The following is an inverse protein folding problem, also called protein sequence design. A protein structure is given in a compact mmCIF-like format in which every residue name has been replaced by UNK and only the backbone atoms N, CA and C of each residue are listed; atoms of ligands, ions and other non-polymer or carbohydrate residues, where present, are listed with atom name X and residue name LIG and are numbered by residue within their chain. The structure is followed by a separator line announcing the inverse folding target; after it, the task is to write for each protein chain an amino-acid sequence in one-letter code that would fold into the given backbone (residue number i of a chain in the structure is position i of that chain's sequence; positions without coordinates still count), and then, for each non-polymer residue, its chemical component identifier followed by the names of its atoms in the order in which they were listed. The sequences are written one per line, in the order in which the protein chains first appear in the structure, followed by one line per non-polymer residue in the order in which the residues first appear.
data_IF_825632197633
#
_entry.id   IF_825632197633
#
_cell.length_a   1.000
_cell.length_b   1.000
_cell.length_c   1.000
_cell.angle_alpha   90.00
_cell.angle_beta   90.00
_cell.angle_gamma   90.00
#
_symmetry.space_group_name_H-M   'P 1'
#
loop_
_entity.id
_entity.type
_entity.pdbx_description
1 polymer ?
#
# COMPACT_ATOMS: atom_id res chain seq x y z
N UNK A 1 -0.44 -1.23 30.59
CA UNK A 1 -0.15 -2.74 30.34
C UNK A 1 -1.02 -2.83 29.05
N UNK A 2 -0.36 -3.71 28.09
CA UNK A 2 -1.24 -4.22 26.69
C UNK A 2 -2.00 -5.99 27.42
N UNK A 3 -2.94 -5.35 27.87
CA UNK A 3 -4.23 -6.71 28.51
C UNK A 3 -5.06 -6.47 27.63
N UNK A 4 -6.50 -7.50 28.16
CA UNK A 4 -7.79 -7.79 27.72
C UNK A 4 -8.23 -6.07 27.73
N UNK A 5 -8.20 -5.97 29.14
CA UNK A 5 -9.02 -4.70 29.43
C UNK A 5 -8.77 -3.70 28.29
N UNK A 6 -7.47 -3.51 27.90
CA UNK A 6 -7.75 -2.59 26.55
C UNK A 6 -8.46 -2.23 25.69
N UNK A 7 -9.07 -3.77 25.47
CA UNK A 7 -9.77 -4.10 23.80
C UNK A 7 -11.31 -3.86 24.98
N UNK A 8 -12.00 -4.18 26.39
CA UNK A 8 -13.21 -3.78 26.55
C UNK A 8 -13.57 -2.58 25.87
N UNK A 9 -13.38 -1.46 25.79
CA UNK A 9 -14.42 -0.49 25.11
C UNK A 9 -14.71 -0.76 23.68
N UNK A 10 -13.53 -1.69 22.98
CA UNK A 10 -13.79 -1.99 21.50
C UNK A 10 -14.79 -3.07 21.27
N UNK A 11 -15.62 -2.47 20.19
CA UNK A 11 -16.67 -3.75 19.83
C UNK A 11 -15.99 -3.78 18.33
N UNK A 12 -15.97 -5.02 17.90
CA UNK A 12 -15.76 -5.45 16.80
C UNK A 12 -16.77 -6.23 16.03
N UNK A 13 -17.64 -5.86 15.04
CA UNK A 13 -18.89 -6.20 14.52
C UNK A 13 -17.88 -6.65 13.31
N UNK A 14 -17.74 -7.99 13.01
CA UNK A 14 -17.38 -8.70 12.44
C UNK A 14 -17.90 -10.57 11.83
N UNK A 15 -18.93 -10.10 10.40
CA UNK A 15 -19.49 -11.70 10.15
C UNK A 15 -18.51 -12.42 9.96
N UNK A 16 -19.14 -13.55 9.91
CA UNK A 16 -18.28 -14.94 9.67
C UNK A 16 -18.28 -15.23 8.01
N UNK A 17 -17.28 -15.79 7.92
CA UNK A 17 -16.81 -16.01 6.32
C UNK A 17 -16.08 -15.08 5.50
N UNK A 18 -15.98 -13.94 6.01
CA UNK A 18 -14.92 -12.83 5.54
C UNK A 18 -13.49 -12.87 5.21
N UNK A 19 -12.78 -12.56 4.40
CA UNK A 19 -11.33 -12.86 4.98
C UNK A 19 -10.57 -12.67 6.30
N UNK A 20 -11.05 -11.82 6.75
CA UNK A 20 -10.80 -11.62 8.38
C UNK A 20 -11.25 -13.12 9.39
N UNK A 21 -12.26 -13.60 8.86
CA UNK A 21 -13.21 -14.16 9.77
C UNK A 21 -13.13 -15.53 9.01
N UNK A 22 -11.99 -16.01 8.10
CA UNK A 22 -11.98 -16.94 7.42
C UNK A 22 -12.20 -18.46 8.16
N UNK A 23 -13.40 -19.38 8.41
CA UNK A 23 -13.51 -20.79 8.65
C UNK A 23 -13.09 -21.52 8.10
N UNK A 24 -12.49 -22.82 8.85
CA UNK A 24 -11.77 -24.14 8.23
C UNK A 24 -12.81 -24.80 6.94
N UNK A 25 -12.69 -24.96 6.36
CA UNK A 25 -11.06 -25.42 6.05
C UNK A 25 -10.26 -24.24 4.80
N UNK A 26 -10.57 -22.62 4.98
CA UNK A 26 -10.11 -21.70 3.69
C UNK A 26 -8.55 -21.94 5.15
N UNK A 27 -7.68 -21.66 3.45
CA UNK A 27 -6.38 -21.19 3.77
C UNK A 27 -5.50 -20.06 4.57
N UNK A 28 -4.69 -19.87 5.19
CA UNK A 28 -4.72 -18.32 6.39
C UNK A 28 -3.26 -17.96 6.30
N UNK A 29 -2.40 -18.96 5.69
CA UNK A 29 -0.71 -19.41 5.90
C UNK A 29 -0.48 -17.97 5.84
N UNK A 30 -0.55 -16.80 5.34
CA UNK A 30 -0.32 -15.33 4.33
C UNK A 30 -1.29 -14.38 5.46
N UNK A 31 -1.82 -15.08 6.52
CA UNK A 31 -2.34 -13.84 7.74
C UNK A 31 -2.18 -12.33 8.16
N UNK A 32 -0.72 -12.14 8.16
CA UNK A 32 -0.13 -10.82 8.65
C UNK A 32 -0.78 -9.72 7.23
N UNK A 33 -0.85 -10.54 6.34
CA UNK A 33 -1.23 -9.04 4.87
C UNK A 33 -2.27 -8.81 5.77
N UNK A 34 -3.66 -9.40 5.26
CA UNK A 34 -4.67 -9.32 6.03
C UNK A 34 -4.72 -8.11 7.32
N UNK A 35 -4.30 -8.92 8.19
CA UNK A 35 -3.95 -8.11 9.83
C UNK A 35 -3.74 -7.15 9.38
N UNK A 36 -2.82 -6.23 8.62
CA UNK A 36 -2.02 -5.32 8.51
C UNK A 36 -3.06 -4.31 7.21
N UNK A 37 -3.66 -4.81 6.65
CA UNK A 37 -5.00 -4.12 5.99
C UNK A 37 -5.81 -3.70 6.71
N UNK A 38 -6.07 -4.58 7.64
CA UNK A 38 -7.25 -4.43 9.08
C UNK A 38 -6.92 -2.97 9.73
N UNK A 39 -5.87 -2.85 10.36
CA UNK A 39 -4.61 -2.23 11.06
C UNK A 39 -4.54 -0.92 9.92
N UNK A 40 -4.07 -0.83 8.94
CA UNK A 40 -4.33 0.32 8.42
C UNK A 40 -5.98 1.42 7.89
N UNK A 41 -6.93 0.27 7.95
CA UNK A 41 -7.72 0.74 7.81
C UNK A 41 -8.45 1.83 8.95
N UNK A 42 -8.76 1.09 9.81
CA UNK A 42 -8.61 1.65 11.29
C UNK A 42 -7.74 3.15 11.21
N UNK A 43 -6.30 2.80 10.95
CA UNK A 43 -5.02 3.94 10.86
C UNK A 43 -5.54 4.95 9.59
N UNK A 44 -5.59 5.09 9.01
CA UNK A 44 -6.36 5.83 7.53
C UNK A 44 -7.60 6.35 8.05
N UNK A 45 -8.43 5.58 8.61
CA UNK A 45 -9.75 6.24 8.94
C UNK A 45 -9.71 7.42 10.35
N UNK A 46 -8.88 7.13 11.06
CA UNK A 46 -8.20 7.86 12.23
C UNK A 46 -7.13 8.90 12.59
N UNK A 47 -6.38 8.83 11.15
CA UNK A 47 -5.44 9.81 10.99
C UNK A 47 -6.11 11.35 10.94
N UNK A 48 -6.82 11.59 10.04
CA UNK A 48 -7.41 13.25 10.11
C UNK A 48 -7.99 13.68 11.23
N UNK A 49 -8.16 12.92 12.61
CA UNK A 49 -8.79 13.00 13.49
C UNK A 49 -7.89 13.47 14.76
N UNK A 50 -7.10 12.15 14.64
CA UNK A 50 -5.82 12.09 15.76
C UNK A 50 -3.90 12.36 15.15
N UNK A 51 -4.28 13.59 14.05
CA UNK A 51 -2.54 13.95 13.01
C UNK A 51 -1.54 14.01 14.07
N UNK A 52 -1.64 13.93 15.32
CA UNK A 52 -0.45 13.84 16.15
C UNK A 52 0.15 12.63 16.60
N UNK A 53 -0.74 11.34 16.19
CA UNK A 53 -0.50 10.35 17.14
C UNK A 53 -0.61 9.45 15.77
N UNK A 54 -0.81 9.73 14.18
CA UNK A 54 -0.90 8.80 13.64
C UNK A 54 -0.46 9.70 11.96
N UNK A 55 0.82 8.96 11.26
CA UNK A 55 1.05 9.23 10.16
C UNK A 55 0.33 8.55 8.87
N UNK A 56 1.08 9.16 7.92
CA UNK A 56 0.20 8.79 6.35
C UNK A 56 0.98 7.43 6.35
N UNK A 57 -0.19 6.93 5.21
CA UNK A 57 0.17 5.23 5.40
C UNK A 57 1.88 5.01 4.71
N UNK A 58 2.08 3.44 5.44
CA UNK A 58 3.89 2.93 5.34
C UNK A 58 3.47 2.17 4.18
N UNK A 59 4.49 1.13 4.07
CA UNK A 59 4.90 0.07 3.17
C UNK A 59 3.61 -0.91 3.46
N UNK A 60 3.19 -0.88 4.29
CA UNK A 60 2.20 -1.92 5.05
C UNK A 60 2.45 -3.65 5.43
N UNK A 61 3.50 -4.15 4.31
CA UNK A 61 3.51 -5.29 4.07
C UNK A 61 4.21 -5.84 5.00
N UNK A 62 4.69 -6.81 5.37
CA UNK A 62 5.69 -7.90 5.94
C UNK A 62 6.69 -8.26 4.73
N UNK A 63 6.03 -8.17 3.60
CA UNK A 63 7.10 -8.45 2.74
C UNK A 63 8.17 -9.97 2.66
N UNK A 64 7.12 -10.74 3.08
CA UNK A 64 8.00 -12.06 3.65
C UNK A 64 8.43 -12.65 2.48
N UNK A 65 9.68 -12.95 2.77
CA UNK A 65 10.38 -14.02 1.49
C UNK A 65 10.86 -14.81 2.09
N UNK A 66 10.71 -16.08 1.30
CA UNK A 66 11.35 -17.54 1.34
C UNK A 66 11.93 -18.01 0.50
N UNK A 67 13.17 -17.99 0.66
CA UNK A 67 14.03 -18.77 -0.67
C UNK A 67 14.77 -19.77 -0.08
N UNK A 68 14.27 -21.11 -0.78
CA UNK A 68 14.94 -22.26 -0.50
C UNK A 68 15.35 -23.34 -1.26
N UNK A 69 16.30 -23.78 -0.95
CA UNK A 69 16.95 -25.17 -1.73
C UNK A 69 18.41 -26.09 -1.31
N UNK A 70 19.26 -26.03 -1.98
CA UNK A 70 20.38 -27.09 -1.44
C UNK A 70 21.89 -26.11 -1.38
N UNK A 71 22.37 -26.23 -0.09
CA UNK A 71 23.52 -25.86 -0.47
C UNK A 71 24.49 -25.73 -0.76
N UNK A 72 25.35 -25.07 -1.93
CA UNK A 72 25.93 -25.28 -2.85
C UNK A 72 27.36 -26.62 -2.25
N UNK A 73 27.84 -25.63 -0.93
CA UNK A 73 29.23 -26.17 -0.04
C UNK A 73 28.84 -27.79 0.73
N UNK A 74 27.46 -27.67 1.18
CA UNK A 74 27.29 -28.39 2.05
C UNK A 74 26.55 -29.84 1.70
N UNK A 75 26.12 -29.67 0.62
CA UNK A 75 24.77 -30.09 0.09
C UNK A 75 23.45 -30.51 1.17
N UNK A 76 23.65 -29.61 1.92
CA UNK A 76 22.06 -29.42 2.77
C UNK A 76 20.91 -28.87 2.59
N UNK A 77 19.81 -29.19 3.42
CA UNK A 77 18.23 -28.41 2.53
C UNK A 77 18.79 -26.70 3.64
N UNK A 78 18.39 -25.64 2.83
CA UNK A 78 18.25 -24.28 3.13
C UNK A 78 16.92 -23.79 3.12
N UNK A 79 16.42 -22.81 4.19
CA UNK A 79 15.49 -22.26 4.03
C UNK A 79 15.91 -20.62 4.67
N UNK A 80 16.22 -19.71 3.71
CA UNK A 80 15.95 -18.36 3.97
C UNK A 80 14.41 -18.09 4.31
N UNK A 81 14.09 -17.34 5.48
CA UNK A 81 12.90 -16.71 5.59
C UNK A 81 13.15 -15.35 6.29
N UNK A 82 12.38 -14.12 5.72
CA UNK A 82 12.88 -13.07 6.08
C UNK A 82 11.69 -12.28 6.11
N UNK A 83 11.14 -11.21 6.98
CA UNK A 83 10.53 -10.23 6.43
C UNK A 83 11.13 -8.95 5.51
N UNK A 84 10.86 -7.85 5.12
CA UNK A 84 11.24 -6.74 4.51
C UNK A 84 11.23 -5.82 5.46
N UNK A 85 12.04 -4.81 5.56
CA UNK A 85 12.00 -3.46 6.56
C UNK A 85 11.49 -2.61 4.99
N UNK A 86 11.01 -1.48 5.19
CA UNK A 86 10.14 -0.26 4.36
C UNK A 86 10.55 1.17 5.27
N UNK A 87 9.43 1.68 3.87
CA UNK A 87 9.20 3.33 3.76
C UNK A 87 7.92 3.61 5.13
N UNK A 88 8.10 3.89 6.25
CA UNK A 88 6.83 4.97 7.05
C UNK A 88 6.66 5.96 5.96
N UNK A 89 4.67 6.05 6.84
CA UNK A 89 4.14 7.31 6.24
C UNK A 89 5.07 8.81 7.21
N UNK A 90 5.06 9.87 6.31
CA UNK A 90 5.50 10.99 7.14
C UNK A 90 4.93 11.49 8.11
N UNK A 91 4.77 11.62 9.24
CA UNK A 91 3.73 12.32 10.37
C UNK A 91 3.28 14.14 9.87
N UNK A 92 3.05 14.96 10.76
CA UNK A 92 2.47 16.38 10.78
C UNK A 92 3.68 17.38 10.69
N UNK A 93 5.08 16.82 11.71
CA UNK A 93 5.76 17.59 12.04
C UNK A 93 7.54 16.49 11.66
N UNK A 94 7.53 15.52 11.33
CA UNK A 94 8.42 15.03 10.90
C UNK A 94 8.32 14.23 9.56
N UNK A 95 9.88 13.78 8.90
CA UNK A 95 10.17 12.63 7.58
C UNK A 95 9.08 11.25 8.65
N UNK A 96 9.18 10.66 7.34
CA UNK A 96 8.78 9.22 7.29
C UNK A 96 10.34 8.40 7.79
N UNK A 97 10.18 7.27 8.47
CA UNK A 97 11.02 6.55 8.62
C UNK A 97 11.44 5.62 8.01
N UNK A 98 12.66 5.60 7.33
CA UNK A 98 13.43 4.17 6.21
C UNK A 98 13.65 3.72 6.84
N UNK A 99 13.65 2.42 5.88
CA UNK A 99 13.91 0.61 6.60
C UNK A 99 13.17 0.47 7.70
N UNK A 100 12.36 0.78 8.16
CA UNK A 100 11.46 -0.05 9.51
C UNK A 100 10.75 -0.98 8.88
N UNK A 101 10.27 -1.68 9.86
CA UNK A 101 9.62 -2.93 9.75
C UNK A 101 8.23 -2.61 9.98
N UNK A 102 7.17 -3.29 8.97
CA UNK A 102 5.71 -2.96 8.89
C UNK A 102 4.97 -2.76 10.94
N UNK A 103 3.82 -2.61 10.62
CA UNK A 103 2.62 -2.27 11.64
C UNK A 103 3.04 -3.88 12.44
N UNK A 104 2.67 -3.92 13.70
CA UNK A 104 2.18 -5.30 14.09
C UNK A 104 4.00 -6.00 14.28
N UNK A 105 5.08 -6.11 13.36
CA UNK A 105 6.03 -6.69 13.19
C UNK A 105 7.52 -6.16 14.19
N UNK A 106 7.24 -5.22 15.16
CA UNK A 106 7.59 -4.84 16.54
C UNK A 106 9.32 -5.15 16.18
N UNK A 107 10.19 -5.71 17.21
CA UNK A 107 11.70 -5.84 17.19
C UNK A 107 12.43 -6.70 15.99
N UNK A 108 11.54 -6.67 15.33
CA UNK A 108 12.06 -8.11 13.87
C UNK A 108 13.58 -7.31 13.60
N UNK A 109 14.73 -8.27 13.78
CA UNK A 109 15.84 -7.99 13.00
C UNK A 109 15.86 -8.52 12.04
N UNK A 110 16.57 -7.49 11.39
CA UNK A 110 17.13 -7.37 9.71
C UNK A 110 18.68 -8.34 9.86
N UNK A 111 18.23 -9.69 8.84
CA UNK A 111 19.71 -10.23 8.70
C UNK A 111 20.58 -10.27 8.22
N UNK A 112 22.05 -9.83 8.61
CA UNK A 112 23.08 -9.49 8.91
C UNK A 112 23.44 -10.23 7.57
N UNK A 113 24.14 -9.52 6.33
CA UNK A 113 24.55 -9.75 5.20
C UNK A 113 25.35 -10.67 5.35
N UNK A 114 26.58 -10.67 5.80
CA UNK A 114 27.66 -11.85 6.49
C UNK A 114 27.10 -13.53 6.88
N UNK A 115 26.12 -13.39 7.69
CA UNK A 115 24.89 -14.22 7.84
C UNK A 115 24.22 -14.93 6.91
N UNK A 116 23.41 -14.47 6.27
CA UNK A 116 22.76 -14.74 5.03
C UNK A 116 23.56 -15.47 4.10
N UNK A 117 24.93 -15.26 3.91
CA UNK A 117 25.95 -15.54 2.83
C UNK A 117 26.43 -16.74 2.96
N UNK A 118 26.69 -16.74 4.61
CA UNK A 118 27.33 -18.02 4.81
C UNK A 118 26.07 -19.01 5.50
N UNK A 119 25.18 -19.18 5.49
CA UNK A 119 24.12 -19.82 6.21
C UNK A 119 22.96 -20.45 4.55
N UNK A 120 23.22 -19.88 3.56
CA UNK A 120 22.30 -19.87 2.53
C UNK A 120 22.96 -19.67 1.43
N UNK A 121 22.37 -20.54 0.45
CA UNK A 121 22.82 -20.14 -1.18
C UNK A 121 22.57 -19.36 -1.93
N UNK A 122 23.16 -18.04 -0.96
CA UNK A 122 23.00 -16.73 -1.88
C UNK A 122 24.09 -15.79 -1.39
N UNK A 123 24.29 -15.04 -2.47
CA UNK A 123 25.09 -13.91 -2.54
C UNK A 123 24.06 -12.56 -2.25
N UNK A 124 24.50 -11.52 -1.26
CA UNK A 124 23.67 -10.19 -1.84
C UNK A 124 24.62 -8.90 -2.30
N UNK A 125 24.11 -8.68 -3.63
CA UNK A 125 24.97 -8.16 -4.43
C UNK A 125 24.43 -6.64 -4.27
N UNK A 126 23.65 -6.21 -3.49
CA UNK A 126 22.73 -5.02 -2.90
C UNK A 126 21.97 -4.81 -1.67
N UNK A 127 22.28 -3.98 -1.13
CA UNK A 127 21.78 -3.95 0.19
C UNK A 127 21.48 -2.23 0.22
N UNK A 128 20.77 -1.68 0.01
CA UNK A 128 20.41 0.00 -0.07
C UNK A 128 18.98 0.82 0.19
N UNK A 129 19.21 1.66 0.39
CA UNK A 129 17.66 2.25 0.03
C UNK A 129 16.96 2.30 -0.70
N UNK A 130 15.69 2.64 -0.71
CA UNK A 130 15.03 2.63 -2.64
C UNK A 130 14.87 3.97 -2.92
N UNK A 131 15.41 4.07 -3.95
CA UNK A 131 15.09 5.53 -4.62
C UNK A 131 13.74 5.74 -5.29
N UNK A 132 12.84 4.74 -4.80
CA UNK A 132 11.05 4.78 -6.01
C UNK A 132 10.55 6.31 -5.78
N UNK A 133 10.13 6.42 -7.00
CA UNK A 133 9.55 7.41 -6.49
C UNK A 133 8.25 7.89 -5.92
N UNK A 134 8.18 8.95 -5.83
CA UNK A 134 6.45 9.14 -4.59
C UNK A 134 6.90 9.55 -3.23
N UNK A 135 5.95 9.54 -2.07
CA UNK A 135 6.03 9.97 -1.09
C UNK A 135 6.58 11.00 -1.11
N UNK A 136 6.45 12.42 -1.71
CA UNK A 136 6.93 13.43 -1.66
C UNK A 136 6.24 14.38 -0.91
N UNK A 137 6.05 14.86 -0.02
CA UNK A 137 5.59 16.38 0.75
C UNK A 137 6.36 17.38 1.65
N UNK A 138 5.35 18.10 2.47
CA UNK A 138 6.55 19.08 3.43
C UNK A 138 6.93 18.35 4.06
N UNK A 139 6.55 16.85 4.73
CA UNK A 139 7.64 15.96 5.57
C UNK A 139 7.42 14.52 4.41
N UNK A 140 8.28 14.20 3.79
CA UNK A 140 8.76 12.93 2.96
C UNK A 140 7.94 11.79 3.90
N UNK A 141 7.92 10.53 2.85
CA UNK A 141 7.61 9.29 3.01
C UNK A 141 9.23 8.87 3.55
N UNK A 142 9.33 7.92 4.23
CA UNK A 142 10.64 6.94 4.82
C UNK A 142 10.98 6.23 3.61
N UNK A 143 12.14 6.05 3.07
CA UNK A 143 12.76 5.39 2.15
C UNK A 143 12.56 3.62 2.42
N UNK A 144 11.96 2.90 1.66
CA UNK A 144 11.99 1.07 1.65
C UNK A 144 13.47 1.12 0.99
N UNK A 145 13.74 -0.05 0.70
CA UNK A 145 15.00 -0.68 0.62
C UNK A 145 14.73 -1.87 -0.84
N UNK A 146 16.16 -1.83 -1.16
CA UNK A 146 16.46 -2.69 -2.12
C UNK A 146 17.23 -4.32 -2.00
N UNK A 147 17.15 -4.82 -1.96
CA UNK A 147 18.10 -6.33 -1.72
C UNK A 147 17.84 -7.33 -2.94
N UNK A 148 19.49 -7.39 -3.43
CA UNK A 148 19.31 -8.49 -4.43
C UNK A 148 20.16 -9.54 -3.75
N UNK A 149 19.40 -10.79 -4.10
CA UNK A 149 20.07 -12.04 -3.77
C UNK A 149 20.61 -13.09 -4.83
N UNK A 150 21.69 -12.86 -5.32
CA UNK A 150 22.41 -13.72 -6.53
C UNK A 150 21.98 -15.39 -5.87
N UNK A 151 21.48 -16.20 -6.42
CA UNK A 151 21.66 -17.29 -6.22
C UNK A 151 22.92 -17.77 -6.65
N UNK A 152 23.56 -18.93 -5.56
CA UNK A 152 24.18 -19.45 -5.44
C UNK A 152 24.70 -21.32 -5.63
N UNK A 153 23.08 -21.86 -5.18
CA UNK A 153 23.05 -22.84 -5.80
C UNK A 153 22.60 -22.95 -6.81
N UNK A 154 22.79 -24.13 -7.23
CA UNK A 154 22.29 -24.97 -8.78
C UNK A 154 20.88 -24.39 -8.97
N UNK A 155 19.96 -24.28 -8.16
CA UNK A 155 18.40 -23.67 -8.01
C UNK A 155 18.15 -23.55 -6.72
N UNK A 156 17.13 -22.43 -6.59
CA UNK A 156 16.48 -22.13 -5.53
C UNK A 156 15.05 -21.80 -5.66
N UNK A 157 14.32 -22.14 -4.86
CA UNK A 157 12.56 -21.50 -5.00
C UNK A 157 12.42 -20.37 -4.45
N UNK A 158 12.04 -18.86 -4.65
CA UNK A 158 11.52 -17.94 -4.23
C UNK A 158 9.97 -17.99 -4.03
N UNK A 159 9.60 -17.70 -2.55
CA UNK A 159 8.18 -17.48 -2.71
C UNK A 159 7.99 -16.13 -1.90
N UNK A 160 6.78 -16.07 -2.68
CA UNK A 160 7.17 -14.17 -1.64
C UNK A 160 5.62 -13.37 -1.90
N UNK A 161 5.71 -12.60 -0.57
CA UNK A 161 4.20 -11.96 -0.25
C UNK A 161 4.16 -10.18 -0.35
N UNK A 162 4.68 -9.24 -1.41
CA UNK A 162 4.48 -7.87 -1.37
C UNK A 162 3.63 -7.29 -1.54
N UNK A 163 2.37 -6.95 -0.30
CA UNK A 163 1.67 -6.26 -0.21
C UNK A 163 1.81 -4.55 -0.49
N UNK A 164 0.70 -4.09 -1.08
CA UNK A 164 0.84 -2.19 -2.10
C UNK A 164 1.95 -2.45 -2.52
N UNK A 165 1.58 -3.61 -3.46
CA UNK A 165 2.05 -4.06 -5.14
C UNK A 165 1.21 -2.75 -6.05
N UNK A 166 -0.38 -3.07 -5.96
CA UNK A 166 -1.41 -2.60 -6.55
C UNK A 166 -1.99 -0.81 -6.34
N UNK A 167 -1.70 -1.16 -4.66
CA UNK A 167 -2.50 0.24 -4.16
C UNK A 167 -1.83 0.82 -3.12
N UNK A 168 -1.06 1.96 -3.43
CA UNK A 168 -0.02 2.40 -3.11
C UNK A 168 -0.34 3.08 -1.03
N UNK A 169 0.96 2.96 -1.11
CA UNK A 169 0.90 3.86 0.81
C UNK A 169 0.02 5.79 0.31
N UNK A 170 -0.53 5.82 1.03
CA UNK A 170 -1.58 6.87 0.84
C UNK A 170 -0.63 8.38 1.59
N UNK A 171 -0.79 9.10 1.12
CA UNK A 171 -0.13 10.60 1.71
C UNK A 171 -1.08 11.31 1.98
N UNK A 172 -1.20 12.33 3.05
CA UNK A 172 -1.40 13.20 3.81
C UNK A 172 -1.69 14.66 3.33
N UNK A 173 -3.08 15.51 3.64
CA UNK A 173 -2.89 16.65 3.84
C UNK A 173 -2.00 17.56 2.75
N UNK A 174 -2.16 16.68 1.30
CA UNK A 174 -1.55 17.90 0.07
C UNK A 174 -0.40 16.82 -0.04
N UNK A 175 0.41 15.65 0.92
CA UNK A 175 1.54 14.96 0.17
C UNK A 175 1.11 13.67 -0.70
N UNK A 176 2.05 13.75 -1.33
CA UNK A 176 2.15 12.41 -2.71
C UNK A 176 1.81 11.06 -1.90
N UNK A 177 1.15 10.06 -2.73
CA UNK A 177 1.15 8.84 -2.69
C UNK A 177 2.69 8.23 -2.63
N UNK A 178 2.63 6.97 -1.96
CA UNK A 178 4.10 5.92 -1.82
C UNK A 178 4.28 5.58 -2.92
N UNK A 179 5.39 4.33 -2.99
CA UNK A 179 5.99 3.69 -4.05
C UNK A 179 5.62 1.84 -4.04
N UNK A 180 5.17 1.40 -4.54
CA UNK A 180 5.40 -0.29 -4.30
C UNK A 180 5.85 -1.06 -3.82
N UNK A 181 5.59 -2.13 -2.94
CA UNK A 181 6.80 -2.92 -2.99
C UNK A 181 6.66 -4.04 -4.11
N UNK A 182 7.17 -4.90 -4.45
CA UNK A 182 7.51 -5.65 -5.52
C UNK A 182 8.68 -6.92 -5.40
N UNK A 183 9.02 -8.05 -5.62
CA UNK A 183 9.75 -8.59 -6.09
C UNK A 183 10.02 -8.81 -7.70
N UNK A 184 11.69 -9.06 -8.45
CA UNK A 184 11.79 -8.81 -9.62
C UNK A 184 12.59 -10.03 -9.57
N UNK A 185 12.29 -10.88 -10.77
CA UNK A 185 12.74 -12.01 -10.81
C UNK A 185 13.97 -11.42 -12.28
N UNK A 186 15.34 -11.65 -11.81
CA UNK A 186 16.35 -11.27 -13.03
C UNK A 186 16.93 -12.21 -13.73
N UNK A 187 16.90 -13.08 -14.82
CA UNK A 187 17.62 -13.94 -15.24
C UNK A 187 19.26 -13.64 -15.94
N UNK A 188 19.56 -14.96 -16.11
CA UNK A 188 21.16 -14.58 -16.67
C UNK A 188 20.85 -14.13 -18.40
N UNK A 189 19.72 -13.98 -18.93
CA UNK A 189 20.01 -13.45 -20.06
C UNK A 189 19.44 -11.88 -20.02
N UNK A 190 19.15 -11.73 -19.37
CA UNK A 190 18.94 -10.15 -18.71
C UNK A 190 17.37 -9.65 -18.50
N UNK A 191 16.83 -10.66 -18.58
CA UNK A 191 14.80 -10.66 -18.76
C UNK A 191 14.49 -10.46 -17.11
N UNK A 192 13.67 -10.14 -16.90
CA UNK A 192 13.07 -10.10 -15.81
C UNK A 192 11.61 -10.03 -15.73
N UNK A 193 10.92 -10.64 -13.92
CA UNK A 193 9.59 -10.10 -14.34
C UNK A 193 9.51 -9.87 -12.93
N UNK A 194 8.34 -8.95 -12.52
CA UNK A 194 7.99 -8.35 -11.37
C UNK A 194 6.83 -8.84 -10.83
N UNK A 195 6.35 -9.13 -9.67
CA UNK A 195 5.60 -10.14 -8.61
C UNK A 195 4.88 -9.00 -7.49
N UNK A 196 3.64 -8.78 -7.47
CA UNK A 196 3.74 -8.63 -5.83
C UNK A 196 3.34 -9.54 -5.18
N UNK A 197 2.88 -10.52 -5.54
CA UNK A 197 3.29 -11.86 -5.10
C UNK A 197 3.23 -13.25 -6.12
N UNK A 198 4.35 -14.09 -5.71
CA UNK A 198 4.78 -15.20 -6.15
C UNK A 198 4.86 -16.48 -5.39
N UNK A 199 4.87 -17.92 -5.79
CA UNK A 199 4.69 -19.15 -4.92
C UNK A 199 5.98 -19.72 -6.32
N UNK A 200 7.05 -20.29 -5.28
CA UNK A 200 8.22 -21.20 -5.75
C UNK A 200 8.52 -21.12 -7.28
N UNK A 201 8.98 -19.86 -7.30
CA UNK A 201 9.45 -19.10 -8.25
C UNK A 201 11.09 -19.75 -8.61
N UNK A 202 11.13 -20.27 -9.30
CA UNK A 202 12.41 -21.14 -9.80
C UNK A 202 13.29 -19.96 -10.26
N UNK A 203 14.76 -19.89 -9.62
CA UNK A 203 15.98 -19.25 -10.42
C UNK A 203 16.87 -20.12 -10.30
N UNK A 204 18.24 -20.23 -11.19
CA UNK A 204 19.03 -20.55 -11.10
C UNK A 204 20.38 -20.00 -10.88
N UNK A 205 21.38 -21.01 -10.71
CA UNK A 205 23.07 -19.87 -10.39
C UNK A 205 23.27 -19.33 -11.20
N UNK A 206 23.64 -18.06 -10.49
CA UNK A 206 23.61 -16.59 -11.08
C UNK A 206 22.36 -15.65 -11.35
N UNK A 207 21.41 -16.13 -11.19
CA UNK A 207 20.30 -15.54 -11.64
C UNK A 207 19.34 -14.52 -10.15
N UNK A 208 19.03 -13.32 -9.92
CA UNK A 208 19.03 -12.70 -8.76
C UNK A 208 17.50 -12.43 -8.73
N UNK A 209 17.24 -12.65 -7.02
CA UNK A 209 15.79 -12.30 -6.58
C UNK A 209 15.97 -10.71 -6.38
N UNK A 210 15.48 -9.34 -6.80
CA UNK A 210 15.66 -8.07 -6.16
C UNK A 210 14.47 -8.21 -5.59
N UNK A 211 14.68 -7.69 -4.04
CA UNK A 211 13.13 -7.43 -3.13
C UNK A 211 13.51 -5.95 -3.08
N UNK A 212 12.10 -5.35 -3.76
CA UNK A 212 11.96 -3.87 -3.47
C UNK A 212 10.96 -3.65 -2.48
N UNK A 213 11.02 -2.86 -1.53
CA UNK A 213 10.27 -2.11 -0.31
C UNK A 213 10.08 -0.68 -0.69
N UNK A 214 8.73 -0.26 -0.58
CA UNK A 214 8.50 1.06 -1.22
C UNK A 214 8.25 2.38 -0.38
N UNK A 215 8.79 3.61 -0.90
CA UNK A 215 8.31 4.53 0.43
C UNK A 215 7.24 4.69 0.78
N UNK A 216 6.42 5.02 2.28
CA UNK A 216 5.70 6.12 2.79
C UNK A 216 5.26 7.19 2.20
N UNK A 217 3.95 6.91 2.35
CA UNK A 217 3.01 8.74 1.86
C UNK A 217 3.51 9.98 2.44
N UNK A 218 3.46 11.03 2.04
CA UNK A 218 4.41 11.99 2.29
C UNK A 218 2.61 12.49 2.98
N UNK A 219 3.77 14.18 4.17
CA UNK A 219 1.91 14.58 4.25
C UNK A 219 2.60 16.29 4.32
N UNK A 220 2.07 17.09 3.90
CA UNK A 220 2.06 18.43 3.23
C UNK A 220 2.50 18.43 1.38
N UNK A 221 1.81 19.88 1.45
CA UNK A 221 2.40 20.17 0.13
C UNK A 221 4.18 20.20 0.10
N UNK A 222 4.27 19.55 -0.88
CA UNK A 222 5.97 19.26 -1.63
C UNK A 222 6.53 20.56 -1.27
N UNK A 223 5.99 21.92 -2.19
CA UNK A 223 6.30 23.22 -2.41
C UNK A 223 6.52 23.96 -0.82
N UNK A 224 6.27 23.26 0.10
CA UNK A 224 6.87 23.97 1.34
C UNK A 224 7.48 23.41 2.45
N UNK A 225 8.58 22.46 1.75
CA UNK A 225 9.72 21.61 2.25
C UNK A 225 10.49 22.59 2.37
N UNK A 226 11.66 23.01 3.26
CA UNK A 226 12.54 23.68 3.25
C UNK A 226 13.49 23.50 2.15
N UNK A 227 14.18 24.07 1.23
CA UNK A 227 15.56 23.85 0.40
C UNK A 227 16.82 23.53 1.45
N UNK A 228 17.44 23.56 2.00
CA UNK A 228 18.43 23.29 3.07
C UNK A 228 17.62 21.86 3.50
N UNK A 229 16.62 21.47 3.73
CA UNK A 229 16.02 20.21 3.81
C UNK A 229 15.95 19.35 2.48
N UNK A 230 15.34 20.05 1.41
CA UNK A 230 15.84 19.04 -0.06
C UNK A 230 17.43 18.61 -0.66
N UNK A 231 18.07 19.71 0.35
CA UNK A 231 19.72 19.72 -0.17
C UNK A 231 20.55 18.57 0.45
N UNK A 232 19.82 18.50 2.11
CA UNK A 232 20.32 17.35 2.62
C UNK A 232 20.02 15.99 1.93
N UNK A 233 18.51 15.58 1.82
CA UNK A 233 18.01 14.32 0.82
C UNK A 233 18.81 14.45 -0.31
N UNK A 234 19.01 15.14 -1.06
CA UNK A 234 19.51 14.61 -2.02
C UNK A 234 21.34 14.45 -1.69
N UNK A 235 21.99 15.17 -0.88
CA UNK A 235 23.34 15.11 -0.19
C UNK A 235 23.52 13.43 0.28
N UNK A 236 22.12 13.33 1.20
CA UNK A 236 21.99 11.48 2.20
C UNK A 236 21.59 10.80 1.04
N UNK A 237 21.56 10.72 -0.14
CA UNK A 237 21.00 9.95 -0.84
C UNK A 237 19.43 9.65 -0.86
N UNK A 238 18.70 10.31 0.19
CA UNK A 238 17.26 10.35 -0.05
C UNK A 238 16.09 10.43 -0.98
N UNK A 239 17.01 11.60 -1.97
CA UNK A 239 16.17 12.04 -3.10
C UNK A 239 17.42 11.73 -4.09
N UNK A 240 17.11 11.84 -5.54
CA UNK A 240 18.12 11.99 -6.74
C UNK A 240 17.96 13.49 -7.22
N UNK A 241 18.87 14.53 -7.37
CA UNK A 241 18.71 15.64 -7.98
C UNK A 241 17.09 15.80 -9.42
N UNK A 242 16.94 15.14 -10.09
CA UNK A 242 15.65 14.83 -10.65
C UNK A 242 14.55 14.86 -9.86
N UNK A 243 14.16 13.79 -8.38
CA UNK A 243 13.31 14.27 -7.54
C UNK A 243 13.34 15.37 -7.05
N UNK A 244 14.22 16.15 -6.48
CA UNK A 244 14.19 17.36 -6.20
C UNK A 244 13.79 18.48 -7.17
N UNK A 245 14.19 18.54 -8.33
CA UNK A 245 13.50 19.40 -9.27
C UNK A 245 12.08 18.46 -9.42
N UNK A 246 11.62 17.43 -9.57
CA UNK A 246 10.28 17.31 -9.85
C UNK A 246 9.53 16.85 -9.38
N UNK A 247 9.50 16.83 -7.94
CA UNK A 247 8.56 16.56 -6.53
C UNK A 247 8.54 17.87 -5.79
N UNK A 248 9.64 18.75 -6.10
CA UNK A 248 10.01 19.85 -5.21
C UNK A 248 9.63 21.68 -6.15
N UNK A 249 10.27 21.00 -7.03
CA UNK A 249 10.67 22.56 -8.15
C UNK A 249 12.30 22.88 -7.50
N UNK A 250 13.15 22.00 -7.18
CA UNK A 250 14.06 22.95 -6.42
C UNK A 250 15.29 21.84 -7.23
N UNK A 251 16.67 22.20 -8.13
CA UNK A 251 18.08 21.95 -8.33
C UNK A 251 18.37 22.34 -7.46
N UNK A 252 19.51 21.08 -7.41
CA UNK A 252 20.55 21.10 -6.69
C UNK A 252 21.86 20.72 -7.62
N UNK A 253 23.01 21.29 -7.68
CA UNK A 253 23.98 20.93 -8.34
C UNK A 253 25.20 20.09 -7.27
N UNK A 254 26.24 19.89 -8.06
CA UNK A 254 26.90 18.96 -8.03
C UNK A 254 27.87 19.60 -6.85
N UNK A 255 27.85 20.76 -6.62
CA UNK A 255 28.29 21.29 -5.54
C UNK A 255 27.53 21.48 -3.83
N UNK A 256 26.23 21.00 -4.18
CA UNK A 256 25.07 21.31 -3.13
C UNK A 256 24.15 22.33 -2.80
N UNK A 257 24.52 23.31 -4.38
CA UNK A 257 24.12 24.78 -3.94
C UNK A 257 22.62 24.27 -4.90
N UNK A 258 21.50 25.05 -3.70
CA UNK A 258 19.97 25.40 -4.44
C UNK A 258 19.70 26.29 -5.39
N UNK A 259 18.66 26.06 -5.88
CA UNK A 259 17.60 26.84 -6.65
C UNK A 259 16.19 26.72 -6.98
N UNK A 260 15.62 27.31 -6.73
CA UNK A 260 14.15 26.89 -7.05
C UNK A 260 13.69 27.52 -8.62
N UNK A 261 13.63 26.07 -8.97
CA UNK A 261 12.81 26.64 -10.71
C UNK A 261 11.24 26.12 -10.85
N UNK A 262 10.91 26.85 -11.52
CA UNK A 262 9.25 26.76 -11.71
C UNK A 262 8.98 25.67 -11.79
N UNK A 263 7.96 24.66 -11.27
CA UNK A 263 7.71 23.13 -11.36
C UNK A 263 7.50 22.48 -12.43
N UNK A 264 8.11 21.95 -12.86
CA UNK A 264 7.36 21.02 -14.61
C UNK A 264 6.70 19.98 -13.75
N UNK A 265 5.28 19.96 -13.96
CA UNK A 265 4.34 18.74 -13.51
C UNK A 265 4.83 17.88 -14.26
N UNK A 266 5.28 16.79 -13.48
CA UNK A 266 6.24 15.24 -13.66
C UNK A 266 4.55 14.71 -13.42
N UNK A 267 4.21 13.90 -14.75
CA UNK A 267 3.31 12.68 -14.42
C UNK A 267 4.36 11.35 -13.66
N UNK A 268 3.65 10.95 -12.16
CA UNK A 268 4.05 10.19 -11.88
C UNK A 268 4.96 9.17 -12.66
N UNK A 269 5.94 8.70 -12.71
CA UNK A 269 6.01 7.31 -13.50
C UNK A 269 5.81 6.28 -13.51
N UNK A 270 4.42 6.04 -13.58
CA UNK A 270 3.89 4.48 -14.51
C UNK A 270 5.05 3.50 -14.39
N UNK A 271 5.26 2.93 -13.08
CA UNK A 271 6.26 1.53 -13.16
C UNK A 271 5.58 0.55 -14.43
N UNK A 272 6.09 0.65 -15.43
CA UNK A 272 5.59 0.59 -16.63
C UNK A 272 5.20 -1.23 -16.48
N UNK A 273 3.63 -1.39 -15.74
CA UNK A 273 2.79 -2.88 -15.62
C UNK A 273 2.47 -2.77 -17.00
N UNK A 274 3.07 -3.50 -17.81
CA UNK A 274 2.82 -3.72 -19.64
C UNK A 274 1.56 -4.80 -19.04
N UNK A 275 0.30 -4.87 -19.67
CA UNK A 275 -0.93 -5.49 -19.59
C UNK A 275 -1.30 -5.43 -18.20
N UNK A 276 -2.26 -4.67 -18.13
CA UNK A 276 -4.03 -4.58 -17.86
C UNK A 276 -4.31 -3.68 -17.84
N UNK A 277 -4.86 -2.92 -19.00
CA UNK A 277 -5.49 -1.83 -18.85
C UNK A 277 -7.03 -2.29 -19.01
N UNK A 278 -7.90 -1.95 -18.04
CA UNK A 278 -9.15 -1.91 -17.56
C UNK A 278 -9.99 -1.23 -16.18
N UNK A 279 -9.13 -1.12 -15.23
CA UNK A 279 -9.66 -0.39 -13.91
C UNK A 279 -8.73 0.90 -13.60
N UNK A 280 -7.86 1.40 -14.27
CA UNK A 280 -7.11 3.07 -13.80
C UNK A 280 -7.80 3.89 -13.09
N UNK A 281 -9.30 4.09 -12.91
CA UNK A 281 -9.67 5.26 -12.10
C UNK A 281 -9.82 5.28 -10.80
N UNK A 282 -9.58 6.44 -10.02
CA UNK A 282 -8.92 6.43 -8.64
C UNK A 282 -10.19 5.79 -8.04
N UNK A 283 -10.06 5.24 -6.62
CA UNK A 283 -11.46 4.67 -6.01
C UNK A 283 -12.48 6.02 -5.49
N UNK A 284 -11.79 7.07 -5.14
CA UNK A 284 -12.69 8.24 -5.00
C UNK A 284 -13.36 8.77 -5.86
N UNK A 285 -13.28 8.83 -7.11
CA UNK A 285 -13.54 8.98 -8.23
C UNK A 285 -14.68 7.72 -8.69
N UNK A 286 -14.58 6.98 -8.48
CA UNK A 286 -15.60 5.65 -8.97
C UNK A 286 -16.80 5.47 -7.68
N UNK A 287 -16.42 6.18 -6.35
CA UNK A 287 -17.27 6.45 -5.71
C UNK A 287 -18.12 7.80 -5.61
N UNK A 288 -17.48 8.96 -5.89
CA UNK A 288 -18.17 10.04 -6.55
C UNK A 288 -19.25 10.14 -7.65
N UNK A 289 -18.68 8.99 -8.50
CA UNK A 289 -19.93 8.47 -9.87
C UNK A 289 -20.65 7.54 -9.45
N UNK A 290 -20.76 7.06 -8.28
CA UNK A 290 -21.37 5.67 -7.84
C UNK A 290 -22.84 6.79 -6.80
N UNK A 291 -22.20 7.58 -6.10
CA UNK A 291 -22.86 8.68 -5.61
C UNK A 291 -23.82 9.67 -6.25
N UNK A 292 -23.06 10.20 -7.53
CA UNK A 292 -23.93 11.13 -7.94
C UNK A 292 -25.08 10.47 -8.81
N UNK A 293 -24.81 9.44 -9.56
CA UNK A 293 -25.75 8.38 -9.75
C UNK A 293 -26.83 8.33 -9.18
N UNK A 294 -26.60 7.48 -7.87
CA UNK A 294 -27.57 7.39 -6.69
C UNK A 294 -28.63 8.11 -6.26
N UNK A 295 -27.66 9.08 -5.94
CA UNK A 295 -28.37 10.64 -5.56
C UNK A 295 -29.53 11.30 -7.00
N UNK A 296 -29.28 10.80 -7.95
CA UNK A 296 -30.24 11.34 -9.18
C UNK A 296 -29.36 12.65 -9.83
N UNK A 297 -28.04 12.78 -9.70
CA UNK A 297 -27.48 14.12 -9.85
C UNK A 297 -27.04 13.79 -11.48
N UNK A 298 -26.67 12.89 -11.52
CA UNK A 298 -26.38 12.43 -13.24
C UNK A 298 -26.29 11.18 -13.65
N UNK A 299 -26.14 10.93 -15.02
CA UNK A 299 -26.75 9.31 -15.06
C UNK A 299 -25.64 8.29 -15.26
N UNK A 300 -25.68 7.40 -15.31
CA UNK A 300 -24.25 6.48 -15.34
C UNK A 300 -23.87 6.55 -16.79
N UNK A 301 -24.01 7.26 -17.93
CA UNK A 301 -23.26 7.39 -19.39
C UNK A 301 -23.08 8.40 -19.07
N UNK A 302 -23.46 9.67 -18.56
CA UNK A 302 -23.15 10.98 -17.78
C UNK A 302 -20.99 10.54 -17.39
N UNK A 303 -21.76 9.92 -16.35
CA UNK A 303 -20.50 9.48 -14.95
C UNK A 303 -19.47 8.86 -15.81
N UNK A 304 -19.82 7.77 -16.70
CA UNK A 304 -18.73 7.63 -16.94
C UNK A 304 -17.91 7.85 -18.31
N UNK A 305 -18.57 8.78 -19.27
CA UNK A 305 -18.10 9.81 -19.78
C UNK A 305 -16.90 10.78 -19.03
N UNK A 306 -17.24 11.16 -18.02
CA UNK A 306 -16.91 12.35 -17.49
C UNK A 306 -15.27 11.19 -16.65
N UNK A 307 -15.69 10.31 -16.68
CA UNK A 307 -13.82 9.45 -16.09
C UNK A 307 -13.72 8.64 -17.05
N UNK A 308 -13.76 8.55 -18.44
CA UNK A 308 -13.46 7.99 -19.92
C UNK A 308 -13.50 6.53 -19.29
N UNK A 309 -14.70 6.19 -19.11
CA UNK A 309 -14.79 4.39 -18.97
C UNK A 309 -16.25 4.34 -19.78
N UNK A 310 -16.73 2.82 -19.49
CA UNK A 310 -17.86 1.86 -19.84
C UNK A 310 -19.04 2.31 -18.82
N UNK A 311 -20.30 2.71 -19.78
CA UNK A 311 -21.65 2.38 -18.82
C UNK A 311 -21.36 1.24 -17.99
N UNK A 312 -20.91 0.02 -18.33
CA UNK A 312 -21.09 -1.29 -17.82
C UNK A 312 -20.16 -1.27 -16.58
N UNK A 313 -18.72 -0.12 -16.19
CA UNK A 313 -17.83 0.00 -15.22
C UNK A 313 -18.77 0.78 -14.28
N UNK A 314 -19.38 1.77 -14.52
CA UNK A 314 -20.17 2.61 -13.31
C UNK A 314 -21.52 1.46 -12.77
N UNK A 315 -21.99 0.57 -13.59
CA UNK A 315 -23.06 -0.12 -13.07
C UNK A 315 -22.39 -0.87 -12.43
N UNK A 316 -21.39 -2.08 -12.98
CA UNK A 316 -20.74 -2.69 -12.32
C UNK A 316 -20.03 -2.14 -10.19
N UNK A 317 -19.82 -1.05 -10.53
CA UNK A 317 -19.43 -0.30 -9.19
C UNK A 317 -20.50 -0.03 -8.61
N UNK A 318 -21.99 0.20 -9.07
CA UNK A 318 -22.93 0.56 -8.21
C UNK A 318 -23.37 -0.77 -7.87
N UNK A 319 -23.05 -2.05 -8.41
CA UNK A 319 -23.63 -3.01 -8.47
C UNK A 319 -22.81 -3.49 -6.84
N UNK A 320 -21.36 -3.22 -6.92
CA UNK A 320 -20.60 -3.60 -5.90
C UNK A 320 -20.69 -2.85 -4.15
N UNK A 321 -21.03 -1.25 -4.63
CA UNK A 321 -21.29 -0.56 -3.58
C UNK A 321 -22.85 -1.03 -2.79
N UNK A 322 -23.74 -0.95 -3.49
CA UNK A 322 -24.84 -1.41 -2.93
C UNK A 322 -24.98 -3.23 -2.62
N UNK A 323 -24.03 -4.04 -3.25
CA UNK A 323 -23.65 -5.33 -2.35
C UNK A 323 -23.11 -4.84 -0.97
N UNK A 324 -22.43 -4.23 -0.79
CA UNK A 324 -21.14 -4.09 0.32
C UNK A 324 -22.26 -3.16 1.09
N UNK A 325 -23.49 -2.63 0.96
CA UNK A 325 -24.17 -2.30 2.09
C UNK A 325 -25.66 -2.89 2.47
N UNK A 326 -25.89 -3.87 1.50
CA UNK A 326 -26.83 -4.70 1.86
C UNK A 326 -26.10 -5.74 2.62
N UNK A 327 -24.98 -5.89 2.78
CA UNK A 327 -24.33 -6.83 4.19
C UNK A 327 -24.55 -6.63 5.35
N UNK A 328 -24.48 -4.82 5.70
CA UNK A 328 -23.93 -4.67 6.96
C UNK A 328 -25.65 -4.66 7.56
N UNK A 329 -26.75 -4.68 7.31
CA UNK A 329 -28.29 -4.76 7.65
C UNK A 329 -28.84 -5.99 8.08
N UNK A 330 -28.08 -6.90 8.34
CA UNK A 330 -28.66 -8.47 8.18
C UNK A 330 -27.99 -8.61 10.03
N UNK A 331 -27.66 -7.75 11.22
CA UNK A 331 -27.42 -8.08 12.57
C UNK A 331 -27.93 -7.70 13.28
N UNK A 332 -28.56 -8.01 14.08
CA UNK A 332 -29.91 -8.04 15.47
C UNK A 332 -29.01 -7.05 16.34
N UNK A 333 -30.36 -5.87 16.66
CA UNK A 333 -30.32 -5.14 17.61
C UNK A 333 -29.82 -5.23 19.48
N UNK A 334 -29.85 -4.67 20.10
CA UNK A 334 -28.97 -3.85 21.21
C UNK A 334 -29.35 -2.72 21.53
N UNK A 335 -29.43 -2.12 22.99
CA UNK A 335 -30.47 -1.24 23.05
C UNK A 335 -29.34 -0.74 24.06
N UNK A 336 -28.83 0.80 23.88
CA UNK A 336 -28.67 2.20 25.07
C UNK A 336 -27.98 3.64 24.66
N UNK A 337 -28.23 4.53 24.00
CA UNK A 337 -27.17 5.62 24.44
C UNK A 337 -28.05 6.55 23.14
N UNK A 338 -29.06 7.23 24.01
CA UNK A 338 -30.12 7.56 23.01
C UNK A 338 -30.07 8.84 22.26
N UNK A 339 -29.48 9.82 21.46
CA UNK A 339 -29.26 11.33 21.42
C UNK A 339 -29.06 11.02 20.25
N UNK A 340 -27.43 11.14 19.91
CA UNK A 340 -26.69 10.93 18.72
C UNK A 340 -27.02 9.55 17.76
N UNK A 341 -27.09 8.93 18.34
CA UNK A 341 -27.44 7.27 17.53
C UNK A 341 -29.05 7.68 17.00
N UNK A 342 -29.99 8.37 17.30
CA UNK A 342 -31.21 8.69 16.34
C UNK A 342 -30.87 9.02 15.69
N UNK A 343 -30.06 10.25 15.29
CA UNK A 343 -29.71 11.53 13.89
C UNK A 343 -29.06 10.38 13.29
N UNK A 344 -27.64 9.29 13.73
CA UNK A 344 -27.64 8.50 12.86
C UNK A 344 -28.02 7.53 12.20
N UNK A 345 -29.12 6.96 13.45
CA UNK A 345 -30.30 5.64 12.50
C UNK A 345 -31.21 6.61 11.75
N UNK A 346 -31.46 7.78 11.75
CA UNK A 346 -32.41 8.22 10.82
C UNK A 346 -31.62 9.03 9.13
N UNK A 347 -30.45 9.02 9.61
CA UNK A 347 -29.80 9.21 8.57
C UNK A 347 -30.01 8.01 7.46
N UNK A 348 -29.57 6.98 7.81
CA UNK A 348 -29.02 5.60 7.96
C UNK A 348 -30.57 5.35 7.08
N UNK A 349 -31.23 5.50 7.85
CA UNK A 349 -32.93 4.81 7.87
C UNK A 349 -33.45 6.00 6.29
N UNK A 350 -33.32 6.80 5.85
CA UNK A 350 -33.64 7.72 5.13
C UNK A 350 -32.66 7.50 3.85
N UNK A 351 -31.85 6.67 3.86
CA UNK A 351 -30.64 6.35 3.02
C UNK A 351 -31.15 5.31 2.30
N UNK A 352 -31.84 3.98 3.42
CA UNK A 352 -32.03 2.70 3.48
C UNK A 352 -33.69 2.89 1.80
N UNK A 353 -34.48 3.54 2.64
CA UNK A 353 -35.67 4.00 2.20
C UNK A 353 -35.84 4.46 0.85
N UNK A 354 -34.70 5.93 0.41
CA UNK A 354 -34.57 5.79 -0.98
C UNK A 354 -33.97 5.04 -1.53
N UNK A 355 -32.96 4.34 -1.01
CA UNK A 355 -32.50 3.27 -1.87
C UNK A 355 -33.66 2.31 -2.79
N UNK A 356 -34.40 1.75 -1.27
CA UNK A 356 -35.96 0.80 -1.22
C UNK A 356 -36.90 1.12 -2.20
N UNK A 357 -36.87 3.01 -2.19
CA UNK A 357 -37.44 3.50 -3.07
C UNK A 357 -36.98 3.38 -5.01
N UNK A 358 -35.70 3.86 -4.99
CA UNK A 358 -35.00 3.52 -6.00
C UNK A 358 -34.77 2.36 -7.05
N UNK A 359 -34.81 1.10 -5.75
CA UNK A 359 -35.10 -0.38 -6.33
C UNK A 359 -36.51 -0.39 -6.93
N UNK A 360 -37.41 0.16 -6.42
CA UNK A 360 -38.59 0.21 -6.38
C UNK A 360 -39.26 0.64 -8.27
N UNK A 361 -38.66 2.09 -8.26
CA UNK A 361 -38.80 2.86 -9.43
C UNK A 361 -37.80 1.88 -10.34
N UNK A 362 -36.75 1.49 -9.90
CA UNK A 362 -35.83 0.54 -11.23
C UNK A 362 -36.49 -0.55 -11.70
N UNK A 363 -37.44 -1.49 -10.99
CA UNK A 363 -38.13 -2.06 -11.20
C UNK A 363 -39.53 -2.13 -12.11
N UNK A 364 -39.97 -1.08 -11.50
CA UNK A 364 -40.87 -0.84 -12.61
C UNK A 364 -40.69 -0.33 -13.43
N UNK A 365 -40.05 -0.02 -14.13
CA UNK A 365 -39.82 0.97 -15.63
C UNK A 365 -39.94 2.32 -15.73
N UNK A 366 -39.86 3.15 -14.54
CA UNK A 366 -40.54 4.37 -14.95
C UNK A 366 -38.74 5.26 -14.80
#
# INVERSE_FOLDING_TARGET
PANDGCFRPLEVVCPDGLVITAKRPAPVSTYWETMEFAADLVWKALAPIVPQHLTAGHFLSVCGTVVSGVHPDTGDLFILVEPQAGGWGAGIDRDGQNGLVCIGDGETYVVPVEVAETRYGVIVDQFSLSIADGGAGRYRGGRGLIRDYRITSEEALVTGTFGRFKFLPWGMKGGQIGSPNYMEMIHADGTSKIFGKTARYKLKRGEVARLVTGTGGGYGDPNQRPDDEIARDVRDGYLTPEMAERDYGVTVDGRGNVSRTRRTPGRASAVNTASTQRDDVHPDDKREAVLSVLRGQTTASTAAAKLNVGRDDVERWMDQFLNAGAGALGGSAGRNGDGELRELRAIVRDLADEVSSLRRSLRDGR
#
